data_IF_217275195111
#
_entry.id   IF_217275195111
#
_cell.length_a   1.000
_cell.length_b   1.000
_cell.length_c   1.000
_cell.angle_alpha   90.00
_cell.angle_beta   90.00
_cell.angle_gamma   90.00
#
_symmetry.space_group_name_H-M   'P 1'
#
loop_
_entity.id
_entity.type
_entity.pdbx_description
1 polymer ?
#
# COMPACT_ATOMS: atom_id res chain seq x y z
N UNK A 1 -38.04 16.97 -12.64
CA UNK A 1 -36.90 18.00 -12.85
C UNK A 1 -36.41 17.41 -10.95
N UNK A 2 -36.57 17.68 -9.68
CA UNK A 2 -36.20 17.49 -8.34
C UNK A 2 -34.76 15.99 -8.65
N UNK A 3 -35.49 15.14 -9.59
CA UNK A 3 -35.07 13.96 -9.15
C UNK A 3 -33.99 13.60 -10.24
N UNK A 4 -33.64 14.46 -11.64
CA UNK A 4 -32.87 14.72 -12.47
C UNK A 4 -31.38 15.47 -12.08
N UNK A 5 -31.99 16.29 -11.10
CA UNK A 5 -30.98 17.35 -10.72
C UNK A 5 -30.18 16.49 -9.35
N UNK A 6 -31.05 15.42 -8.77
CA UNK A 6 -30.28 14.45 -7.55
C UNK A 6 -29.20 14.03 -8.40
N UNK A 7 -30.03 12.79 -9.39
CA UNK A 7 -29.08 11.91 -9.94
C UNK A 7 -27.38 12.94 -10.44
N UNK A 8 -27.82 14.17 -11.61
CA UNK A 8 -27.16 15.08 -11.62
C UNK A 8 -25.65 15.28 -10.30
N UNK A 9 -26.35 15.71 -9.36
CA UNK A 9 -25.25 16.10 -7.89
C UNK A 9 -24.80 14.93 -7.49
N UNK A 10 -25.28 13.44 -7.50
CA UNK A 10 -24.18 12.66 -7.38
C UNK A 10 -22.84 12.18 -7.93
N UNK A 11 -23.70 12.15 -9.59
CA UNK A 11 -22.72 11.73 -10.48
C UNK A 11 -21.80 12.93 -10.14
N UNK A 12 -21.87 14.28 -9.87
CA UNK A 12 -20.68 15.42 -10.13
C UNK A 12 -19.57 15.01 -9.08
N UNK A 13 -20.47 14.89 -7.42
CA UNK A 13 -19.69 14.46 -6.60
C UNK A 13 -18.96 12.73 -6.39
N UNK A 14 -19.34 11.84 -7.36
CA UNK A 14 -18.19 11.05 -7.24
C UNK A 14 -17.39 11.28 -8.75
N UNK A 15 -17.20 12.19 -9.16
CA UNK A 15 -16.05 12.76 -10.37
C UNK A 15 -15.59 13.28 -9.37
N UNK A 16 -15.99 14.62 -8.81
CA UNK A 16 -15.20 14.81 -7.85
C UNK A 16 -14.03 14.35 -6.95
N UNK A 17 -15.35 13.44 -6.61
CA UNK A 17 -13.78 12.42 -5.59
C UNK A 17 -12.72 11.17 -6.90
N UNK A 18 -13.97 11.06 -7.45
CA UNK A 18 -12.35 10.27 -8.60
C UNK A 18 -11.02 11.55 -8.56
N UNK A 19 -11.52 12.83 -9.05
CA UNK A 19 -10.40 13.50 -9.17
C UNK A 19 -9.51 14.00 -8.16
N UNK A 20 -10.12 13.73 -6.89
CA UNK A 20 -9.80 13.91 -5.67
C UNK A 20 -8.37 12.54 -5.30
N UNK A 21 -9.27 11.76 -5.43
CA UNK A 21 -8.10 10.27 -5.87
C UNK A 21 -6.99 10.50 -6.90
N UNK A 22 -7.07 10.89 -7.85
CA UNK A 22 -6.21 10.61 -9.21
C UNK A 22 -5.00 12.05 -8.67
N UNK A 23 -5.49 13.08 -8.34
CA UNK A 23 -4.34 14.30 -7.63
C UNK A 23 -3.79 13.45 -6.97
N UNK A 24 -4.24 13.05 -5.66
CA UNK A 24 -3.13 12.17 -4.57
C UNK A 24 -2.65 11.23 -5.30
N UNK A 25 -2.63 10.51 -5.82
CA UNK A 25 -1.57 9.34 -6.62
C UNK A 25 -0.47 10.40 -7.45
N UNK A 26 -0.93 11.40 -8.34
CA UNK A 26 -0.09 11.86 -9.14
C UNK A 26 0.92 12.89 -8.13
N UNK A 27 0.33 13.33 -7.14
CA UNK A 27 1.07 14.00 -6.20
C UNK A 27 2.22 13.40 -5.65
N UNK A 28 1.60 11.90 -5.43
CA UNK A 28 3.09 11.13 -4.96
C UNK A 28 3.25 10.30 -5.50
N UNK A 29 3.53 10.27 -7.16
CA UNK A 29 4.50 9.54 -7.85
C UNK A 29 6.14 9.36 -7.78
N UNK A 30 6.14 10.58 -7.19
CA UNK A 30 8.15 10.12 -6.55
C UNK A 30 7.85 10.02 -4.76
N UNK A 31 6.84 9.39 -4.66
CA UNK A 31 7.27 9.22 -3.32
C UNK A 31 7.27 7.30 -3.31
N UNK A 32 8.49 7.20 -2.54
CA UNK A 32 9.12 5.94 -2.24
C UNK A 32 8.04 5.49 -0.98
N UNK A 33 7.77 3.73 -1.64
CA UNK A 33 6.81 2.89 -0.81
C UNK A 33 5.13 3.32 -1.23
N UNK A 34 5.12 4.25 -1.88
CA UNK A 34 3.63 5.12 -1.87
C UNK A 34 2.79 3.87 -2.60
N UNK A 35 1.26 3.82 -2.28
CA UNK A 35 1.12 2.76 -2.87
C UNK A 35 -0.52 3.67 -4.22
N UNK A 36 -0.89 3.15 -5.01
CA UNK A 36 -2.16 4.28 -5.64
C UNK A 36 -3.35 3.75 -4.88
N UNK A 37 -4.24 4.38 -4.92
CA UNK A 37 -5.36 4.46 -4.23
C UNK A 37 -6.41 4.52 -5.36
N UNK A 38 -7.34 3.44 -5.15
CA UNK A 38 -8.59 3.76 -6.69
C UNK A 38 -10.17 3.67 -5.69
N UNK A 39 -10.71 4.66 -6.59
CA UNK A 39 -12.33 5.10 -5.83
C UNK A 39 -12.54 3.86 -6.59
N UNK A 40 -13.65 3.62 -5.65
CA UNK A 40 -15.05 2.43 -6.10
C UNK A 40 -16.16 2.94 -6.15
N UNK A 41 -17.11 2.88 -7.03
CA UNK A 41 -18.31 2.94 -7.20
C UNK A 41 -19.56 1.92 -7.37
N UNK A 42 -20.76 2.36 -6.59
CA UNK A 42 -21.67 1.51 -6.65
C UNK A 42 -23.24 2.62 -7.45
N UNK A 43 -23.77 1.70 -7.97
CA UNK A 43 -25.14 2.41 -8.46
C UNK A 43 -26.23 2.60 -7.61
N UNK A 44 -27.26 3.42 -7.61
CA UNK A 44 -27.99 3.70 -6.45
C UNK A 44 -29.60 2.58 -6.93
N UNK A 45 -30.47 2.20 -5.81
CA UNK A 45 -31.29 1.30 -6.27
C UNK A 45 -32.31 2.44 -7.43
N UNK A 46 -32.98 0.95 -8.49
CA UNK A 46 -33.48 1.75 -9.32
C UNK A 46 -35.43 1.18 -8.99
N UNK A 47 -35.68 2.80 -9.32
CA UNK A 47 -37.27 2.55 -9.29
C UNK A 47 -38.12 2.35 -10.31
N UNK A 48 -38.60 1.13 -10.47
CA UNK A 48 -39.14 0.45 -11.68
C UNK A 48 -41.00 1.21 -11.84
N UNK A 49 -40.79 1.53 -13.27
CA UNK A 49 -42.06 2.70 -13.41
C UNK A 49 -43.41 1.28 -14.03
N UNK A 50 -42.62 0.31 -14.83
CA UNK A 50 -43.18 -0.58 -15.46
C UNK A 50 -42.51 -2.05 -15.34
N UNK A 51 -42.96 -2.97 -15.04
CA UNK A 51 -42.46 -4.23 -15.02
C UNK A 51 -42.25 -4.90 -16.07
N UNK A 52 -41.49 -5.62 -16.64
CA UNK A 52 -41.50 -6.36 -18.18
C UNK A 52 -42.40 -7.96 -17.70
N UNK A 53 -42.77 -8.00 -18.62
CA UNK A 53 -43.94 -9.27 -18.63
C UNK A 53 -45.23 -8.89 -17.85
N UNK A 54 -45.60 -7.80 -18.06
CA UNK A 54 -46.68 -6.98 -18.29
C UNK A 54 -47.85 -7.47 -18.90
N UNK A 55 -48.70 -8.14 -18.79
CA UNK A 55 -49.91 -7.92 -20.57
C UNK A 55 -50.32 -7.17 -20.79
N UNK A 56 -49.92 -6.94 -21.87
CA UNK A 56 -50.35 -6.09 -22.95
C UNK A 56 -51.74 -6.12 -23.56
N UNK A 57 -51.44 -7.72 -23.99
CA UNK A 57 -53.23 -8.03 -24.35
C UNK A 57 -53.14 -9.03 -23.62
N UNK A 58 -54.59 -10.17 -24.42
CA UNK A 58 -54.58 -11.58 -23.64
C UNK A 58 -53.57 -12.59 -24.28
N UNK A 59 -52.87 -11.82 -25.27
CA UNK A 59 -51.91 -12.44 -25.98
C UNK A 59 -50.38 -12.57 -25.69
N UNK A 60 -50.11 -11.32 -25.66
CA UNK A 60 -48.41 -10.45 -25.76
C UNK A 60 -48.46 -9.96 -24.44
N UNK A 61 -47.29 -9.97 -23.78
CA UNK A 61 -46.49 -9.48 -22.58
C UNK A 61 -45.18 -8.17 -23.33
N UNK A 62 -45.53 -7.49 -22.14
CA UNK A 62 -44.05 -5.78 -22.19
C UNK A 62 -42.72 -7.16 -22.50
N UNK A 63 -42.09 -7.15 -23.53
CA UNK A 63 -40.38 -7.87 -23.28
C UNK A 63 -39.29 -6.98 -22.22
N UNK A 64 -39.80 -5.99 -22.03
CA UNK A 64 -38.94 -4.78 -20.97
C UNK A 64 -39.78 -3.87 -20.15
N UNK A 65 -38.62 -4.29 -19.12
CA UNK A 65 -39.73 -2.96 -17.79
C UNK A 65 -39.33 -1.28 -18.63
N UNK A 66 -39.41 -0.64 -17.45
CA UNK A 66 -39.08 0.87 -17.40
C UNK A 66 -38.58 0.62 -16.26
N UNK A 67 -37.29 0.89 -15.88
CA UNK A 67 -36.66 1.47 -14.87
C UNK A 67 -35.66 2.76 -14.76
N UNK A 68 -35.76 3.35 -13.49
CA UNK A 68 -34.82 4.92 -13.69
C UNK A 68 -34.26 4.43 -12.44
N UNK A 69 -32.53 4.46 -12.79
CA UNK A 69 -31.79 4.60 -11.46
C UNK A 69 -31.76 6.07 -10.79
N UNK A 70 -31.16 6.43 -9.92
CA UNK A 70 -31.31 7.36 -8.68
C UNK A 70 -29.91 7.65 -8.58
N UNK A 71 -28.84 7.06 -9.17
CA UNK A 71 -27.57 7.73 -9.50
C UNK A 71 -26.44 6.98 -8.66
N UNK A 72 -25.57 7.47 -8.25
CA UNK A 72 -24.39 6.51 -7.81
C UNK A 72 -23.85 7.11 -6.52
N UNK A 73 -23.12 6.12 -5.75
CA UNK A 73 -22.54 6.53 -4.63
C UNK A 73 -21.17 5.79 -4.50
N UNK A 74 -19.91 7.04 -3.13
CA UNK A 74 -19.00 6.02 -3.79
C UNK A 74 -18.67 4.92 -2.71
N UNK A 75 -18.31 3.64 -2.84
CA UNK A 75 -18.43 2.31 -1.94
C UNK A 75 -17.33 2.64 -1.38
N UNK A 76 -15.90 2.71 -1.77
CA UNK A 76 -14.93 2.47 -0.94
C UNK A 76 -13.38 3.36 -1.72
N UNK A 77 -12.41 3.47 -1.38
CA UNK A 77 -11.19 4.20 -1.81
C UNK A 77 -10.27 2.65 -1.36
N UNK A 78 -10.10 2.32 -2.14
CA UNK A 78 -9.08 0.93 -1.80
C UNK A 78 -7.69 0.94 -2.47
N UNK A 79 -6.83 0.89 -1.34
CA UNK A 79 -5.24 0.75 -2.02
C UNK A 79 -4.92 -0.60 -2.58
N UNK A 80 -3.85 -0.02 -3.76
CA UNK A 80 -3.50 -1.39 -4.46
C UNK A 80 -1.69 -1.63 -3.96
N UNK A 81 -1.63 -2.72 -3.31
CA UNK A 81 -0.11 -3.30 -2.83
C UNK A 81 0.62 -3.87 -4.14
N UNK A 82 0.21 -3.53 -4.98
CA UNK A 82 1.18 -4.29 -5.96
C UNK A 82 2.54 -3.39 -5.99
N UNK A 83 3.68 -4.38 -6.37
CA UNK A 83 4.73 -3.38 -6.71
C UNK A 83 5.42 -2.42 -7.29
N UNK A 84 5.91 -1.53 -6.87
CA UNK A 84 6.31 -0.57 -8.11
C UNK A 84 7.55 -0.91 -8.72
N UNK A 85 8.47 0.16 -9.63
CA UNK A 85 9.31 -0.36 -9.60
C UNK A 85 10.62 -0.05 -8.92
N UNK A 86 11.41 -0.57 -9.14
CA UNK A 86 12.54 -0.50 -8.05
C UNK A 86 13.55 0.68 -8.68
N UNK A 87 14.62 1.25 -7.69
CA UNK A 87 15.50 2.15 -8.02
C UNK A 87 16.58 1.99 -7.37
N UNK A 88 17.63 1.38 -8.06
CA UNK A 88 19.37 1.78 -7.91
C UNK A 88 19.32 2.95 -6.73
N UNK A 89 19.79 3.03 -5.52
CA UNK A 89 20.10 4.48 -4.76
C UNK A 89 21.51 4.08 -4.44
N UNK A 90 22.05 2.81 -3.76
CA UNK A 90 23.31 3.16 -3.41
C UNK A 90 23.69 1.71 -2.23
N UNK A 91 24.89 1.41 -2.60
CA UNK A 91 24.62 0.23 -1.09
C UNK A 91 25.58 0.69 0.40
N UNK A 92 25.90 2.20 -0.01
CA UNK A 92 26.36 2.73 0.84
C UNK A 92 25.39 3.14 2.36
N UNK A 93 23.99 3.33 2.12
CA UNK A 93 22.94 3.62 3.33
C UNK A 93 22.27 2.43 3.32
N UNK A 94 21.51 2.46 4.13
CA UNK A 94 20.74 1.13 4.33
C UNK A 94 18.98 1.53 3.91
N UNK A 95 19.52 1.32 2.19
CA UNK A 95 18.27 1.35 1.89
C UNK A 95 18.02 -0.01 1.21
N UNK A 96 16.61 -0.45 1.28
CA UNK A 96 15.93 -2.19 1.37
C UNK A 96 14.92 -1.55 0.85
N UNK A 97 14.61 -2.44 -0.39
CA UNK A 97 13.56 -2.93 -1.12
C UNK A 97 12.95 -4.08 -0.92
N UNK A 98 11.35 -4.60 -0.57
CA UNK A 98 10.63 -5.74 -0.97
C UNK A 98 10.02 -6.45 -1.90
N UNK A 99 10.90 -7.31 -2.70
CA UNK A 99 10.31 -7.78 -4.06
C UNK A 99 9.28 -8.91 -4.10
N UNK A 100 8.03 -8.05 -3.93
CA UNK A 100 6.94 -9.40 -3.83
C UNK A 100 6.15 -8.46 -2.31
N UNK A 101 5.27 -9.93 -1.72
CA UNK A 101 4.34 -9.32 -0.57
C UNK A 101 5.09 -8.89 0.82
N UNK A 102 4.76 -8.38 1.43
CA UNK A 102 5.00 -7.82 2.95
C UNK A 102 5.55 -6.80 3.38
N UNK A 103 5.30 -6.50 4.02
CA UNK A 103 6.30 -5.31 4.72
C UNK A 103 6.96 -5.27 6.08
N UNK A 104 7.72 -3.86 6.00
CA UNK A 104 8.37 -3.46 7.51
C UNK A 104 7.97 -2.97 8.58
N UNK A 105 8.52 -3.93 9.53
CA UNK A 105 8.06 -3.23 10.96
C UNK A 105 8.15 -1.91 11.12
N UNK A 106 7.91 -1.19 11.94
CA UNK A 106 8.41 -0.22 12.31
C UNK A 106 7.84 0.20 13.73
N UNK A 107 8.20 0.52 15.02
CA UNK A 107 7.87 0.98 16.46
C UNK A 107 7.68 2.51 16.37
N UNK A 108 6.76 2.80 16.42
CA UNK A 108 6.26 4.45 16.89
C UNK A 108 7.07 4.59 18.43
N UNK A 109 6.73 5.86 18.73
CA UNK A 109 7.20 6.12 20.30
C UNK A 109 6.08 5.77 21.21
N UNK A 110 5.08 5.45 20.64
CA UNK A 110 3.92 5.29 21.95
C UNK A 110 3.96 3.44 22.02
N UNK A 111 4.93 3.14 21.79
CA UNK A 111 5.22 1.43 21.79
C UNK A 111 3.92 0.62 20.78
N UNK A 112 3.57 0.92 20.12
CA UNK A 112 2.75 0.49 18.82
C UNK A 112 3.44 0.04 17.74
N UNK A 113 2.96 -1.11 17.04
CA UNK A 113 4.15 -1.35 15.36
C UNK A 113 2.99 -1.02 14.42
N UNK A 114 4.07 -0.12 13.49
CA UNK A 114 3.47 0.48 12.37
C UNK A 114 4.11 -0.33 11.16
N UNK A 115 3.25 -0.47 10.00
CA UNK A 115 3.64 -1.32 9.10
C UNK A 115 4.19 0.16 7.97
N UNK A 116 5.21 -0.80 6.94
CA UNK A 116 5.56 0.32 5.94
C UNK A 116 5.92 -0.53 4.72
N UNK A 117 6.07 -0.03 3.85
CA UNK A 117 6.97 -0.21 1.91
C UNK A 117 8.10 0.65 2.00
N UNK A 118 7.99 1.83 3.27
CA UNK A 118 9.09 2.30 2.58
C UNK A 118 10.69 2.12 2.74
N UNK A 119 11.75 1.56 2.88
CA UNK A 119 12.90 1.14 3.09
C UNK A 119 14.05 1.57 2.82
N UNK A 120 13.95 3.56 2.84
CA UNK A 120 14.08 4.17 3.24
C UNK A 120 15.08 4.43 4.38
N UNK A 121 15.90 3.57 4.64
CA UNK A 121 16.29 3.36 6.07
C UNK A 121 17.78 4.65 6.50
N UNK A 122 17.97 4.94 8.16
CA UNK A 122 19.29 5.49 8.47
C UNK A 122 19.54 4.89 9.51
N UNK A 123 20.87 5.35 9.86
CA UNK A 123 21.50 4.74 10.81
C UNK A 123 21.44 6.38 11.90
N UNK A 124 21.09 5.66 13.39
CA UNK A 124 21.32 7.14 14.54
C UNK A 124 22.68 6.31 15.05
N UNK A 125 22.50 7.97 15.86
CA UNK A 125 23.83 8.00 16.44
C UNK A 125 24.25 7.28 17.69
N UNK A 126 23.38 5.83 17.92
CA UNK A 126 23.67 4.83 18.60
C UNK A 126 24.07 3.40 17.71
N UNK A 127 23.75 3.84 16.49
CA UNK A 127 24.14 2.61 15.20
C UNK A 127 22.68 1.79 15.48
N UNK A 128 21.25 2.21 15.81
CA UNK A 128 20.05 1.38 15.36
C UNK A 128 19.65 1.69 14.21
N UNK A 129 19.14 1.38 13.27
CA UNK A 129 18.54 1.14 11.77
C UNK A 129 17.00 2.23 12.14
N UNK A 130 16.80 3.37 12.01
CA UNK A 130 15.85 4.21 11.83
C UNK A 130 15.28 4.94 10.66
N UNK A 131 13.69 4.86 10.57
CA UNK A 131 13.38 5.71 9.26
C UNK A 131 13.89 7.18 9.43
N UNK A 132 13.26 7.73 8.20
CA UNK A 132 13.11 9.35 8.15
C UNK A 132 12.64 10.09 9.33
N UNK A 133 11.46 9.52 10.33
CA UNK A 133 10.87 9.98 11.67
C UNK A 133 12.05 9.91 12.62
N UNK A 134 12.86 8.86 12.39
CA UNK A 134 13.74 8.26 13.79
C UNK A 134 12.83 6.98 14.71
N UNK A 135 12.00 6.38 13.84
CA UNK A 135 11.19 5.06 14.69
C UNK A 135 11.88 3.97 14.21
N UNK A 136 12.04 2.75 15.18
CA UNK A 136 12.93 2.18 14.81
C UNK A 136 12.86 1.26 14.18
N UNK A 137 13.24 0.32 13.23
CA UNK A 137 12.83 -1.05 12.49
C UNK A 137 12.94 -2.16 13.64
N UNK A 138 11.57 -3.14 13.50
CA UNK A 138 11.60 -4.23 14.11
C UNK A 138 11.71 -5.65 12.94
N UNK A 139 13.00 -6.47 13.80
CA UNK A 139 13.64 -5.86 15.09
C UNK A 139 14.49 -5.50 15.08
N UNK A 140 14.82 -4.51 16.35
CA UNK A 140 16.32 -3.79 16.27
C UNK A 140 17.27 -4.35 16.23
N UNK A 141 17.89 -3.93 15.21
CA UNK A 141 19.27 -4.19 14.78
C UNK A 141 20.43 -3.17 15.26
N UNK A 142 21.10 -2.90 15.81
CA UNK A 142 22.50 -2.16 15.95
C UNK A 142 23.18 -2.34 15.39
N UNK A 143 23.89 -1.58 14.88
CA UNK A 143 25.26 -1.39 13.79
C UNK A 143 26.55 -1.21 14.53
N UNK A 144 27.43 -1.65 14.97
CA UNK A 144 28.50 -1.31 15.76
C UNK A 144 29.47 -0.35 14.94
N UNK A 145 29.61 1.11 15.57
CA UNK A 145 30.49 2.00 15.74
C UNK A 145 32.05 1.45 14.58
N UNK A 146 32.52 1.93 13.29
CA UNK A 146 33.53 1.53 12.93
C UNK A 146 33.23 0.61 11.30
N UNK A 147 31.84 0.02 11.30
CA UNK A 147 31.59 -0.91 10.26
C UNK A 147 31.81 -0.53 9.00
N UNK A 148 32.72 -1.07 7.98
CA UNK A 148 32.95 -0.66 6.64
C UNK A 148 32.25 -1.07 5.39
N UNK A 149 31.61 -2.05 5.64
CA UNK A 149 30.50 -2.88 4.79
C UNK A 149 29.30 -2.99 5.33
N UNK A 150 28.01 -2.87 5.15
CA UNK A 150 27.01 -3.08 5.54
C UNK A 150 26.63 -4.18 4.06
N UNK A 151 25.94 -5.08 4.71
CA UNK A 151 25.12 -6.03 3.22
C UNK A 151 23.97 -6.39 4.27
N UNK A 152 23.28 -6.70 3.31
CA UNK A 152 21.74 -7.52 3.45
C UNK A 152 21.38 -8.63 2.21
N UNK A 153 20.94 -9.98 3.31
CA UNK A 153 21.13 -10.68 1.82
C UNK A 153 19.79 -10.82 1.33
N UNK A 154 19.20 -11.59 0.75
CA UNK A 154 17.48 -12.26 0.46
C UNK A 154 16.83 -12.12 1.45
N UNK A 155 17.40 -13.04 1.95
CA UNK A 155 16.17 -13.34 3.42
C UNK A 155 16.33 -12.80 4.86
N UNK A 156 16.79 -11.77 4.02
CA UNK A 156 17.28 -10.46 5.29
C UNK A 156 17.80 -10.58 6.55
N UNK A 157 18.96 -11.72 6.26
CA UNK A 157 19.84 -11.03 7.35
C UNK A 157 21.09 -9.77 6.85
N UNK A 158 21.46 -9.44 8.46
CA UNK A 158 22.22 -7.92 7.89
C UNK A 158 23.87 -8.63 8.79
N UNK A 159 24.70 -8.49 7.82
CA UNK A 159 26.18 -8.61 7.99
C UNK A 159 26.64 -7.60 8.17
N UNK A 160 27.24 -7.28 8.76
CA UNK A 160 29.12 -6.05 8.67
C UNK A 160 30.04 -7.11 8.70
N UNK A 161 31.23 -6.41 8.23
CA UNK A 161 32.36 -6.52 8.35
C UNK A 161 32.99 -5.01 8.69
N UNK A 162 33.98 -5.74 9.81
CA UNK A 162 34.85 -4.94 11.38
C UNK A 162 35.74 -4.50 10.59
N UNK A 163 36.87 -3.33 10.79
CA UNK A 163 37.94 -3.26 10.61
C UNK A 163 38.88 -4.44 11.24
N UNK A 164 39.51 -4.95 10.48
CA UNK A 164 40.70 -5.93 10.65
C UNK A 164 40.21 -7.32 10.81
N UNK A 165 38.60 -7.80 10.20
CA UNK A 165 38.58 -9.09 10.35
C UNK A 165 38.20 -8.88 8.82
N UNK A 166 38.29 -10.44 8.22
CA UNK A 166 37.98 -10.72 6.93
C UNK A 166 37.05 -11.45 6.46
N UNK A 167 36.14 -11.80 7.71
CA UNK A 167 35.04 -12.69 7.95
C UNK A 167 33.63 -11.67 8.30
N UNK A 168 32.76 -11.89 7.62
CA UNK A 168 31.17 -10.78 8.12
C UNK A 168 30.36 -11.53 9.73
N UNK A 169 30.42 -10.66 9.68
CA UNK A 169 29.67 -10.71 11.55
C UNK A 169 28.34 -10.82 11.06
N UNK A 170 27.53 -11.57 11.29
CA UNK A 170 26.01 -11.16 11.17
C UNK A 170 25.14 -10.38 12.70
N UNK A 171 24.47 -9.29 12.34
CA UNK A 171 23.66 -8.84 13.20
C UNK A 171 22.69 -9.09 13.26
N UNK A 172 21.84 -9.47 12.86
CA UNK A 172 20.20 -10.04 12.75
C UNK A 172 19.88 -10.03 11.59
N UNK A 173 18.52 -10.31 11.58
CA UNK A 173 17.49 -11.08 10.73
C UNK A 173 16.21 -9.70 10.49
N UNK A 174 16.16 -9.30 9.05
CA UNK A 174 14.79 -8.15 9.04
C UNK A 174 13.83 -9.29 8.59
N UNK A 175 12.44 -9.43 9.77
CA UNK A 175 11.72 -10.12 9.49
C UNK A 175 10.34 -9.20 8.87
N UNK A 176 9.75 -9.73 7.47
CA UNK A 176 8.55 -9.23 7.17
C UNK A 176 7.59 -10.04 7.24
N UNK A 177 6.58 -8.84 7.49
CA UNK A 177 4.92 -9.60 7.95
C UNK A 177 4.33 -8.78 6.45
N UNK A 178 3.24 -10.02 6.32
CA UNK A 178 2.50 -9.93 5.68
C UNK A 178 0.88 -9.99 5.65
N UNK A 179 -0.17 -9.57 4.88
CA UNK A 179 -1.41 -9.42 5.44
C UNK A 179 -2.58 -10.42 4.91
N UNK A 180 -3.32 -10.71 4.93
CA UNK A 180 -4.41 -11.44 4.85
C UNK A 180 -5.47 -10.52 3.69
N UNK A 181 -5.64 -9.60 4.12
CA UNK A 181 -6.30 -8.27 3.47
C UNK A 181 -4.72 -6.91 3.73
N UNK A 182 -4.51 -6.70 2.79
CA UNK A 182 -3.71 -5.48 2.71
C UNK A 182 -4.27 -4.18 2.69
N UNK A 183 -5.69 -4.45 2.06
CA UNK A 183 -6.62 -3.28 1.38
C UNK A 183 -6.88 -3.11 3.24
N UNK A 184 -7.31 -3.56 3.38
CA UNK A 184 -7.97 -3.66 4.68
C UNK A 184 -7.27 -2.23 5.67
N UNK A 185 -5.86 -2.44 5.77
CA UNK A 185 -5.35 -1.85 6.54
C UNK A 185 -5.01 0.06 6.73
N UNK A 186 -5.33 0.22 8.05
CA UNK A 186 -5.70 1.68 7.87
C UNK A 186 -3.82 2.56 7.63
N UNK A 187 -4.03 3.75 6.25
CA UNK A 187 -3.01 4.65 6.52
C UNK A 187 -3.12 6.05 7.95
N UNK A 188 -2.31 5.87 7.78
CA UNK A 188 -1.69 7.20 9.24
C UNK A 188 -0.96 7.74 8.24
N UNK A 189 -0.80 8.31 7.53
CA UNK A 189 0.59 9.10 6.87
C UNK A 189 1.89 8.44 6.69
N UNK A 190 3.11 9.63 6.16
CA UNK A 190 4.52 9.03 6.16
C UNK A 190 4.28 7.58 5.80
N UNK A 191 3.48 7.01 4.62
CA UNK A 191 3.76 5.79 3.86
C UNK A 191 3.93 4.63 5.15
N UNK A 192 2.97 4.87 5.98
CA UNK A 192 2.65 3.92 7.50
C UNK A 192 1.33 3.39 7.75
N UNK A 193 1.28 2.22 8.00
CA UNK A 193 0.28 1.68 8.17
C UNK A 193 0.02 0.73 9.40
N UNK A 194 -1.49 0.89 10.08
CA UNK A 194 -2.11 0.11 11.17
C UNK A 194 -2.42 -1.11 11.14
N UNK A 195 -2.76 -1.98 11.64
CA UNK A 195 -3.23 -3.02 11.62
C UNK A 195 -4.86 -2.61 11.93
N UNK A 196 -5.86 -3.47 10.98
CA UNK A 196 -7.12 -3.07 11.42
C UNK A 196 -7.77 -4.66 11.63
N UNK A 197 -9.10 -4.71 12.45
CA UNK A 197 -9.74 -6.26 12.07
C UNK A 197 -10.25 -6.50 10.67
N UNK A 198 -10.38 -5.30 9.79
CA UNK A 198 -10.40 -5.88 8.41
C UNK A 198 -9.01 -6.46 7.96
N UNK A 199 -8.06 -5.88 8.44
CA UNK A 199 -6.64 -6.73 7.42
C UNK A 199 -6.46 -7.95 8.02
N UNK A 200 -6.92 -8.54 9.48
CA UNK A 200 -6.44 -9.81 10.04
C UNK A 200 -5.25 -9.72 11.32
N UNK A 201 -4.82 -10.34 11.85
CA UNK A 201 -3.59 -10.20 12.52
C UNK A 201 -1.88 -10.35 11.32
N UNK A 202 -1.08 -9.60 11.81
CA UNK A 202 -0.07 -9.97 11.08
C UNK A 202 0.67 -11.04 11.01
N UNK A 203 0.88 -11.33 10.02
CA UNK A 203 1.79 -13.12 9.82
C UNK A 203 3.08 -12.70 9.67
N UNK A 204 4.01 -12.67 10.68
CA UNK A 204 5.74 -12.26 10.53
C UNK A 204 6.12 -13.30 10.02
N UNK A 205 7.34 -13.27 9.24
CA UNK A 205 8.12 -14.66 8.70
C UNK A 205 9.52 -14.10 8.03
N UNK A 206 10.29 -15.51 7.76
CA UNK A 206 11.58 -14.69 7.27
C UNK A 206 11.42 -14.02 5.24
N UNK A 207 12.11 -13.04 5.20
CA UNK A 207 12.08 -13.07 3.33
C UNK A 207 12.33 -14.23 2.53
N UNK A 208 11.56 -14.08 1.67
CA UNK A 208 11.58 -15.55 0.63
C UNK A 208 10.87 -16.95 1.33
N UNK A 209 10.47 -16.53 2.34
CA UNK A 209 9.75 -18.01 2.53
C UNK A 209 8.08 -17.36 2.71
N UNK A 210 7.30 -18.62 2.97
CA UNK A 210 6.31 -18.48 3.40
C UNK A 210 4.98 -17.26 2.48
N UNK A 211 5.77 -17.68 0.94
CA UNK A 211 4.84 -16.08 -0.20
C UNK A 211 5.56 -15.02 0.43
N UNK A 212 5.96 -14.24 1.09
CA UNK A 212 6.68 -13.36 1.11
C UNK A 212 7.73 -13.08 0.79
N UNK A 213 8.00 -11.78 0.35
CA UNK A 213 8.89 -11.31 -0.67
C UNK A 213 10.20 -11.48 -0.43
N UNK A 214 11.05 -11.30 -1.10
CA UNK A 214 12.89 -11.23 -0.96
C UNK A 214 13.73 -9.48 -0.34
N UNK A 215 14.13 -9.91 0.07
CA UNK A 215 14.66 -8.32 0.63
C UNK A 215 15.95 -7.91 -0.46
N UNK A 216 16.00 -7.12 -1.27
CA UNK A 216 17.07 -6.11 -1.80
C UNK A 216 18.04 -5.38 -1.64
N UNK A 217 18.91 -4.94 -1.32
CA UNK A 217 19.81 -4.32 -0.48
C UNK A 217 20.01 -3.31 -1.59
N UNK A 218 20.68 -1.92 -1.33
CA UNK A 218 20.52 -0.36 -2.30
C UNK A 218 19.58 -0.12 -3.00
N UNK A 219 18.54 -0.71 -3.04
CA UNK A 219 17.42 -0.31 -4.18
C UNK A 219 15.91 -0.12 -2.84
N UNK A 220 15.26 1.00 -3.40
CA UNK A 220 14.21 1.62 -3.33
C UNK A 220 12.79 1.35 -3.87
N UNK A 221 11.89 0.79 -3.10
CA UNK A 221 10.33 0.48 -4.72
C UNK A 221 9.80 2.41 -4.50
N UNK A 222 9.92 2.41 -5.82
CA UNK A 222 9.12 3.57 -5.96
C UNK A 222 7.52 3.77 -6.31
N UNK A 223 6.95 4.61 -6.04
CA UNK A 223 5.33 4.52 -6.51
C UNK A 223 5.27 3.35 -7.61
N UNK A 224 3.95 2.97 -7.36
CA UNK A 224 3.25 2.24 -8.36
C UNK A 224 1.87 2.96 -9.33
N UNK A 225 2.58 4.43 -9.23
CA UNK A 225 1.54 5.43 -10.24
C UNK A 225 2.33 5.39 -11.12
N UNK A 226 1.07 5.37 -12.38
CA UNK A 226 1.72 5.41 -13.48
C UNK A 226 1.02 6.97 -14.13
N UNK A 227 1.95 7.88 -14.16
CA UNK A 227 1.11 9.33 -14.51
C UNK A 227 0.48 8.88 -15.95
N UNK A 228 0.61 8.48 -17.20
CA UNK A 228 0.13 8.53 -18.41
C UNK A 228 -1.19 7.88 -17.81
N UNK A 229 -1.15 6.38 -17.19
CA UNK A 229 -2.76 5.63 -16.86
C UNK A 229 -3.77 6.53 -16.09
N UNK A 230 -3.15 7.26 -15.18
CA UNK A 230 -3.98 8.52 -13.90
C UNK A 230 -4.34 9.37 -15.01
N UNK A 231 -4.34 10.01 -16.08
CA UNK A 231 -4.26 10.99 -16.87
C UNK A 231 -5.08 10.59 -18.38
N UNK A 232 -5.47 9.11 -18.25
CA UNK A 232 -6.18 8.76 -19.27
C UNK A 232 -7.66 8.24 -18.99
#
# INVERSE_FOLDING_TARGET
MIRSLHTAATGMIAQQKQVDVVSNNISNVNTVGFKKSRAEFADLFYQTMKYAGTATSATTQHPSGIEVGLGVRPVAITKIFEAGSYKYTSTDNFDVAIRGNGFFQIQLPDGTTAYTRNGQFTKDSEGNIVNADGYYLLPQITIPEGSQYLSVAQDGTVSVMLPGETDSTELGQIELVNFINPAGLHSMGDNLYLETGASGAPVAGIAGQDGLGDIRHGFVETSNVQLVEEMT
#
